data_IF_007906722339
#
_entry.id   IF_007906722339
#
_cell.length_a   1.000
_cell.length_b   1.000
_cell.length_c   1.000
_cell.angle_alpha   90.00
_cell.angle_beta   90.00
_cell.angle_gamma   90.00
#
_symmetry.space_group_name_H-M   'P 1'
#
loop_
_entity.id
_entity.type
_entity.pdbx_description
1 polymer ?
#
# COMPACT_ATOMS: atom_id res chain seq x y z
N UNK A 1 10.63 -3.50 15.44
CA UNK A 1 10.05 -3.17 14.31
C UNK A 1 10.49 -3.33 13.15
N UNK A 2 9.77 -4.33 12.36
CA UNK A 2 10.30 -4.89 10.87
C UNK A 2 10.26 -3.63 9.91
N UNK A 3 11.24 -3.69 9.19
CA UNK A 3 11.65 -2.28 8.70
C UNK A 3 10.99 -3.01 7.17
N UNK A 4 10.06 -2.36 6.26
CA UNK A 4 9.34 -3.21 5.25
C UNK A 4 10.52 -2.08 4.29
N UNK A 5 11.05 -2.60 3.51
CA UNK A 5 11.96 -2.30 2.45
C UNK A 5 11.50 -2.87 1.43
N UNK A 6 10.51 -1.83 0.64
CA UNK A 6 10.01 -2.36 -0.72
C UNK A 6 10.95 -2.11 -1.93
N UNK A 7 10.98 -3.42 -2.56
CA UNK A 7 12.46 -3.91 -3.24
C UNK A 7 11.87 -3.11 -5.19
N UNK A 8 10.74 -2.69 -5.07
CA UNK A 8 9.93 -2.54 -6.63
C UNK A 8 10.65 -0.62 -6.65
N UNK A 9 10.81 -0.47 -7.86
CA UNK A 9 11.49 0.73 -8.10
C UNK A 9 9.84 1.49 -7.65
N UNK A 10 10.00 2.46 -7.02
CA UNK A 10 8.89 3.22 -6.62
C UNK A 10 8.21 3.74 -8.10
N UNK A 11 7.15 3.82 -8.67
CA UNK A 11 6.50 4.31 -10.07
C UNK A 11 6.85 5.96 -9.68
N UNK A 12 7.69 6.88 -10.41
CA UNK A 12 7.34 8.19 -10.20
C UNK A 12 5.90 8.61 -9.89
N UNK A 13 5.50 9.06 -9.30
CA UNK A 13 4.26 10.09 -8.87
C UNK A 13 3.24 9.14 -7.99
N UNK A 14 3.74 8.06 -7.19
CA UNK A 14 2.99 7.25 -6.27
C UNK A 14 3.37 7.60 -5.16
N UNK A 15 2.68 7.78 -3.91
CA UNK A 15 2.55 8.19 -2.97
C UNK A 15 2.28 6.92 -1.77
N UNK A 16 2.91 6.28 -0.91
CA UNK A 16 2.68 4.64 -0.51
C UNK A 16 1.71 5.63 0.99
N UNK A 17 0.77 5.46 1.27
CA UNK A 17 0.03 6.14 2.03
C UNK A 17 -0.33 5.32 3.46
N UNK A 18 -0.34 3.74 2.96
CA UNK A 18 -0.94 2.83 4.04
C UNK A 18 -0.25 1.55 3.91
N UNK A 19 0.62 0.47 4.88
CA UNK A 19 1.09 -0.81 4.22
C UNK A 19 0.46 -1.54 5.64
N UNK A 20 -0.18 -2.23 5.11
CA UNK A 20 -0.79 -3.82 6.32
C UNK A 20 -0.82 -5.38 5.94
N UNK A 21 -0.34 -5.86 6.66
CA UNK A 21 -0.74 -7.15 6.26
C UNK A 21 -2.43 -7.80 6.18
N UNK A 22 -3.41 -6.90 6.07
CA UNK A 22 -4.75 -6.76 6.81
C UNK A 22 -5.37 -6.52 5.66
N UNK A 23 -6.13 -7.35 4.34
CA UNK A 23 -6.33 -6.66 3.07
C UNK A 23 -7.64 -6.01 3.26
N UNK A 24 -8.38 -6.09 4.31
CA UNK A 24 -9.66 -5.47 4.38
C UNK A 24 -9.44 -3.70 4.95
N UNK A 25 -8.28 -3.71 6.14
CA UNK A 25 -7.79 -2.74 6.26
C UNK A 25 -7.80 -1.74 5.22
N UNK A 26 -7.01 -2.55 4.22
CA UNK A 26 -6.33 -1.50 3.12
C UNK A 26 -7.73 -1.09 2.12
N UNK A 27 -8.66 -1.88 2.05
CA UNK A 27 -9.81 -1.25 1.05
C UNK A 27 -10.50 -0.50 1.95
N UNK A 28 -10.23 -0.16 3.28
CA UNK A 28 -11.32 1.05 4.01
C UNK A 28 -10.30 2.01 3.84
N UNK A 29 -8.98 2.01 3.89
CA UNK A 29 -8.23 3.24 3.69
C UNK A 29 -8.30 3.92 2.29
N UNK A 30 -8.28 2.73 1.24
CA UNK A 30 -8.27 3.18 -0.41
C UNK A 30 -9.54 3.73 -0.59
N UNK A 31 -10.92 3.25 0.49
CA UNK A 31 -12.06 3.72 -0.28
C UNK A 31 -12.04 5.59 0.63
N UNK A 32 -11.77 5.57 1.50
CA UNK A 32 -11.34 6.93 2.19
C UNK A 32 -10.62 7.68 1.17
N UNK A 33 -9.56 7.72 0.67
CA UNK A 33 -8.91 8.35 -0.20
C UNK A 33 -9.24 8.94 -1.24
N UNK A 34 -10.24 7.37 -1.96
CA UNK A 34 -10.95 7.72 -2.99
C UNK A 34 -12.33 8.55 -2.99
N UNK A 35 -12.55 8.25 -1.65
CA UNK A 35 -13.70 9.47 -1.21
C UNK A 35 -12.83 11.57 -1.19
N UNK A 36 -12.26 11.48 -0.68
CA UNK A 36 -11.30 12.09 -0.86
C UNK A 36 -10.82 12.61 -2.33
N UNK A 37 -11.09 12.09 -3.24
CA UNK A 37 -10.59 12.57 -4.68
C UNK A 37 -9.63 12.31 -4.93
N UNK A 38 -8.71 11.43 -4.46
CA UNK A 38 -7.56 10.81 -4.59
C UNK A 38 -7.80 9.16 -5.58
N UNK A 39 -7.19 9.13 -6.47
CA UNK A 39 -6.71 7.64 -7.24
C UNK A 39 -6.28 6.61 -6.45
N UNK A 40 -6.85 5.88 -5.87
CA UNK A 40 -5.78 4.80 -4.83
C UNK A 40 -5.36 3.31 -5.48
N UNK A 41 -4.65 2.95 -5.63
CA UNK A 41 -4.22 1.71 -5.90
C UNK A 41 -3.56 0.50 -4.63
N UNK A 42 -4.19 -0.27 -4.35
CA UNK A 42 -3.65 -2.19 -3.54
C UNK A 42 -2.80 -2.64 -4.69
N UNK A 43 -1.25 -2.96 -3.91
CA UNK A 43 -0.40 -3.91 -4.38
C UNK A 43 -0.56 -4.84 -3.30
N UNK A 44 -0.40 -6.20 -3.45
CA UNK A 44 0.34 -6.94 -2.83
C UNK A 44 1.86 -7.01 -2.82
N UNK A 45 2.82 -6.84 -2.15
CA UNK A 45 4.32 -7.21 -1.65
C UNK A 45 4.09 -8.36 -0.76
N UNK A 46 5.29 -8.54 -0.68
CA UNK A 46 5.95 -9.11 0.14
C UNK A 46 7.35 -9.00 0.80
N UNK A 47 7.37 -8.92 2.21
CA UNK A 47 8.15 -8.93 3.25
C UNK A 47 9.49 -9.31 2.98
N UNK A 48 10.62 -8.54 4.01
CA UNK A 48 11.56 -9.81 3.85
C UNK A 48 11.62 -11.05 4.32
N UNK A 49 10.96 -11.70 4.96
CA UNK A 49 10.32 -12.83 5.64
C UNK A 49 9.21 -13.70 4.54
N UNK A 50 8.67 -13.19 3.78
CA UNK A 50 7.67 -13.53 3.17
C UNK A 50 6.89 -13.54 3.39
N UNK A 51 6.17 -12.72 4.33
CA UNK A 51 4.89 -12.36 4.34
C UNK A 51 4.12 -11.64 3.16
N UNK A 52 2.56 -11.80 3.39
CA UNK A 52 2.30 -10.99 2.29
C UNK A 52 1.99 -9.77 3.01
N UNK A 53 2.21 -8.35 2.32
CA UNK A 53 1.85 -7.34 2.73
C UNK A 53 0.89 -6.16 1.49
N UNK A 54 -0.29 -6.11 2.28
CA UNK A 54 -1.00 -5.12 1.02
C UNK A 54 -0.24 -3.36 1.09
N UNK A 55 -0.14 -3.09 -0.02
CA UNK A 55 0.35 -1.17 0.05
C UNK A 55 -0.63 -0.65 -0.78
N UNK A 56 -1.00 0.58 0.03
CA UNK A 56 -1.80 1.43 -0.86
C UNK A 56 -1.11 2.35 -1.42
N UNK A 57 -1.29 2.34 -2.37
CA UNK A 57 -0.59 3.97 -2.97
C UNK A 57 -1.76 5.08 -3.45
N UNK A 58 -1.62 6.00 -3.10
CA UNK A 58 -2.08 7.31 -3.77
C UNK A 58 -1.35 7.97 -4.82
N UNK A 59 -2.42 8.09 -6.12
CA UNK A 59 -1.59 8.69 -6.99
C UNK A 59 -1.66 10.76 -6.79
#
# INVERSE_FOLDING_TARGET
MAKYRSRRKKAAGKRIVYVTPYYEATKEIALKHEKHGNLTMIEREYDDTGRPMYVVYAL
#
